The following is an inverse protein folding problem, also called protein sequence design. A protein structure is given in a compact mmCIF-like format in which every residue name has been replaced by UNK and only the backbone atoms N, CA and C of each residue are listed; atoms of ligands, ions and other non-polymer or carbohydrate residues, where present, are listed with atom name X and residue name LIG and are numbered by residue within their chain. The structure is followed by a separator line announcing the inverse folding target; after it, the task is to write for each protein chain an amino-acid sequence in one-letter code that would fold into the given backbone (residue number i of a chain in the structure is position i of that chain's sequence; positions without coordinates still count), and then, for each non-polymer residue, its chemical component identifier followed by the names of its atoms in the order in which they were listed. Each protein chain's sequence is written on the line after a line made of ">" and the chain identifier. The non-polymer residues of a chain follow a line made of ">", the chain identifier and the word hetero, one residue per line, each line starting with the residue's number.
data_IF_265281792375
#
_entry.id   IF_265281792375
#
_cell.length_a   1.000
_cell.length_b   1.000
_cell.length_c   1.000
_cell.angle_alpha   90.00
_cell.angle_beta   90.00
_cell.angle_gamma   90.00
#
_symmetry.space_group_name_H-M   'P 1'
#
loop_
_entity.id
_entity.type
_entity.pdbx_description
1 polymer ?
#
# COMPACT_ATOMS: atom_id res chain seq x y z
N UNK A 1 67.10 -9.51 5.60
CA UNK A 1 66.23 -9.45 5.89
C UNK A 1 64.21 -8.80 5.39
N UNK A 2 63.67 -9.16 4.59
CA UNK A 2 63.41 -8.69 3.59
C UNK A 2 61.61 -8.76 4.94
N UNK A 3 61.30 -7.32 5.17
CA UNK A 3 59.50 -7.34 5.67
C UNK A 3 58.14 -7.73 4.91
N UNK A 4 57.23 -8.75 4.87
CA UNK A 4 56.52 -9.10 4.40
C UNK A 4 55.55 -7.41 4.74
N UNK A 5 54.47 -7.10 3.50
CA UNK A 5 53.82 -6.41 3.42
C UNK A 5 52.70 -6.68 2.80
N UNK A 6 51.77 -6.09 4.82
CA UNK A 6 50.50 -6.37 4.64
C UNK A 6 49.44 -6.09 3.50
N UNK A 7 49.26 -7.34 2.67
CA UNK A 7 47.94 -6.64 1.54
C UNK A 7 46.62 -6.66 2.44
N UNK A 8 46.60 -4.89 2.20
CA UNK A 8 44.88 -4.84 3.03
C UNK A 8 44.12 -5.06 1.89
N UNK A 9 43.39 -5.96 2.46
CA UNK A 9 42.05 -6.70 1.91
C UNK A 9 40.89 -6.04 2.05
N UNK A 10 40.41 -4.79 1.30
CA UNK A 10 39.54 -4.22 1.88
C UNK A 10 38.32 -4.46 0.33
N UNK A 11 38.03 -5.65 1.07
CA UNK A 11 36.63 -5.89 0.37
C UNK A 11 35.21 -5.26 1.26
N UNK A 12 34.87 -4.34 1.10
CA UNK A 12 33.57 -3.87 1.95
C UNK A 12 32.32 -4.06 0.98
N UNK A 13 32.20 -5.29 0.55
CA UNK A 13 30.97 -6.23 0.27
C UNK A 13 29.54 -5.54 1.29
N UNK A 14 29.02 -4.43 0.74
CA UNK A 14 28.06 -3.64 1.03
C UNK A 14 27.16 -5.04 1.25
N UNK A 15 26.97 -5.68 2.59
CA UNK A 15 25.98 -6.97 2.63
C UNK A 15 24.25 -5.94 2.25
N UNK A 16 24.09 -6.35 0.88
CA UNK A 16 22.60 -5.73 0.49
C UNK A 16 21.46 -6.40 1.13
N UNK A 17 20.88 -5.82 2.72
CA UNK A 17 19.73 -6.47 3.11
C UNK A 17 18.73 -6.01 2.69
N UNK A 18 18.51 -8.21 2.63
CA UNK A 18 17.06 -8.38 1.74
C UNK A 18 16.13 -7.84 2.45
N UNK A 19 14.88 -7.12 1.93
CA UNK A 19 14.02 -6.21 1.91
C UNK A 19 12.74 -6.35 1.46
N UNK A 20 11.84 -6.61 2.09
CA UNK A 20 10.09 -6.48 1.81
C UNK A 20 9.58 -5.17 2.47
N UNK A 21 9.23 -4.91 1.06
CA UNK A 21 8.29 -3.55 1.17
C UNK A 21 7.03 -3.19 0.84
N UNK A 22 6.64 -2.60 2.22
CA UNK A 22 4.53 -3.04 1.69
C UNK A 22 4.60 -1.50 1.88
N UNK A 23 3.41 -1.41 0.65
CA UNK A 23 2.87 -0.14 0.48
C UNK A 23 1.24 0.05 0.36
N UNK A 24 0.96 1.16 0.44
CA UNK A 24 -0.82 1.15 0.06
C UNK A 24 -0.96 2.23 -0.89
N UNK A 25 -2.43 2.02 -1.77
CA UNK A 25 -2.24 2.87 -2.90
C UNK A 25 -3.72 3.24 -2.76
N UNK A 26 -4.59 4.31 -2.75
CA UNK A 26 -6.10 4.51 -3.32
C UNK A 26 -6.61 5.35 -2.16
N UNK A 27 -5.86 5.31 -0.54
CA UNK A 27 -6.63 5.26 0.23
C UNK A 27 -7.09 6.68 0.46
N UNK A 28 -6.68 7.57 -0.46
CA UNK A 28 -7.14 9.02 -0.53
C UNK A 28 -7.95 9.61 -1.88
N UNK A 29 -8.59 8.00 -2.53
CA UNK A 29 -9.55 8.35 -3.67
C UNK A 29 -11.02 8.14 -3.21
N UNK A 30 -12.25 8.65 -4.45
CA UNK A 30 -13.21 7.86 -4.00
C UNK A 30 -13.39 6.54 -4.55
N UNK A 31 -13.16 6.24 -5.18
CA UNK A 31 -13.28 5.19 -6.09
C UNK A 31 -12.62 3.75 -5.35
N UNK A 32 -13.50 2.50 -5.56
CA UNK A 32 -12.89 1.17 -5.28
C UNK A 32 -12.00 1.56 -3.50
N UNK A 33 -11.63 0.28 -2.82
CA UNK A 33 -11.40 -0.07 -1.70
C UNK A 33 -9.52 0.93 -2.12
N UNK A 34 -8.59 -0.65 -1.13
CA UNK A 34 -7.37 0.30 -1.00
C UNK A 34 -6.81 -1.06 -1.46
N UNK A 35 -5.55 -0.94 -2.28
CA UNK A 35 -4.72 -2.07 -3.05
C UNK A 35 -3.38 -1.73 -1.50
N UNK A 36 -2.73 -2.68 -1.32
CA UNK A 36 -1.73 -3.18 -0.19
C UNK A 36 -0.84 -3.98 -1.39
N UNK A 37 0.17 -3.50 -1.95
CA UNK A 37 1.73 -4.11 -2.21
C UNK A 37 2.43 -4.74 -1.45
N UNK A 38 2.90 -6.04 -1.78
CA UNK A 38 4.97 -6.04 -1.46
C UNK A 38 5.81 -6.18 -2.49
N UNK A 39 6.82 -5.58 -2.29
CA UNK A 39 7.55 -5.55 -2.93
C UNK A 39 8.68 -6.35 -2.34
N UNK A 40 9.84 -7.19 -3.42
CA UNK A 40 10.89 -7.38 -3.00
C UNK A 40 11.94 -7.02 -4.31
N UNK A 41 12.74 -6.06 -3.66
CA UNK A 41 13.81 -5.69 -4.72
C UNK A 41 14.62 -6.22 -5.04
N UNK A 42 15.12 -7.18 -4.53
CA UNK A 42 16.44 -7.97 -4.62
C UNK A 42 15.91 -9.01 -6.27
N UNK A 43 14.53 -9.47 -6.21
CA UNK A 43 14.09 -10.53 -7.27
C UNK A 43 12.58 -9.58 -8.18
N UNK A 44 12.76 -8.46 -7.65
CA UNK A 44 11.84 -7.16 -8.51
C UNK A 44 10.13 -7.68 -8.33
N UNK A 45 10.20 -8.99 -7.62
CA UNK A 45 8.73 -9.27 -7.50
C UNK A 45 7.79 -8.51 -6.68
N UNK A 46 6.66 -8.65 -7.05
CA UNK A 46 5.69 -7.84 -6.51
C UNK A 46 4.13 -8.00 -6.49
N UNK A 47 3.71 -8.33 -5.15
CA UNK A 47 2.23 -9.18 -5.20
C UNK A 47 1.10 -8.04 -4.11
N UNK A 48 0.16 -8.73 -4.71
CA UNK A 48 -1.23 -7.20 -4.53
C UNK A 48 -2.28 -8.34 -3.34
N UNK A 49 -2.93 -7.79 -2.89
CA UNK A 49 -4.44 -7.81 -2.85
C UNK A 49 -5.18 -6.70 -2.39
N UNK A 50 -6.50 -6.53 -2.49
CA UNK A 50 -7.41 -5.25 -2.49
C UNK A 50 -8.06 -5.51 -1.52
N UNK A 51 -7.97 -4.58 -0.14
CA UNK A 51 -9.09 -4.05 0.83
C UNK A 51 -10.44 -3.45 0.13
N UNK A 52 -11.89 -4.94 -0.23
CA UNK A 52 -12.55 -4.41 -0.94
C UNK A 52 -13.15 -3.09 -0.30
N UNK A 53 -14.33 -2.44 -0.98
CA UNK A 53 -14.78 -0.80 -1.24
C UNK A 53 -15.69 -1.07 -0.20
N UNK A 54 -16.26 -2.34 0.43
CA UNK A 54 -17.57 -2.63 1.07
C UNK A 54 -16.83 -2.34 2.56
N UNK A 55 -15.33 -2.07 2.78
CA UNK A 55 -14.87 -1.93 4.02
C UNK A 55 -15.03 -0.33 4.22
N UNK A 56 -14.96 0.73 3.07
CA UNK A 56 -14.62 1.88 3.65
C UNK A 56 -16.35 2.86 3.10
N UNK A 57 -17.59 1.36 3.65
CA UNK A 57 -19.01 1.92 3.31
C UNK A 57 -19.65 1.57 5.00
N UNK A 58 -20.59 2.29 5.53
CA UNK A 58 -21.28 1.81 6.38
C UNK A 58 -21.97 0.62 6.57
N UNK A 59 -21.80 0.04 7.30
CA UNK A 59 -21.84 0.12 9.05
C UNK A 59 -20.42 -0.10 9.07
N UNK A 60 -19.30 -0.87 8.16
CA UNK A 60 -17.98 -1.49 8.30
C UNK A 60 -16.69 -0.10 8.70
N UNK A 61 -17.04 1.14 7.94
CA UNK A 61 -16.25 2.36 7.92
C UNK A 61 -16.46 2.80 9.26
N UNK A 62 -17.59 2.71 9.89
CA UNK A 62 -17.62 3.29 11.21
C UNK A 62 -17.04 2.13 12.48
N UNK A 63 -16.46 1.15 12.28
CA UNK A 63 -16.50 0.15 13.05
C UNK A 63 -14.96 0.13 13.04
N UNK A 64 -13.75 0.91 11.85
CA UNK A 64 -12.75 0.83 11.24
C UNK A 64 -12.31 -0.09 10.84
N UNK A 65 -13.17 -1.36 10.12
CA UNK A 65 -13.25 -2.84 9.92
C UNK A 65 -11.93 -2.44 8.88
N UNK A 66 -11.96 -1.48 8.09
CA UNK A 66 -10.79 -1.32 6.83
C UNK A 66 -9.35 -1.53 7.54
N UNK A 67 -9.37 -0.86 8.28
CA UNK A 67 -7.34 -0.98 9.54
C UNK A 67 -7.62 -2.53 9.76
N UNK A 68 -8.71 -3.31 10.13
CA UNK A 68 -8.45 -4.66 10.65
C UNK A 68 -8.18 -5.65 9.25
N UNK A 69 -9.06 -5.14 8.64
CA UNK A 69 -8.54 -5.77 7.12
C UNK A 69 -7.25 -5.75 6.39
N UNK A 70 -6.91 -4.62 6.52
CA UNK A 70 -5.08 -3.76 5.96
C UNK A 70 -4.62 -4.46 6.70
N UNK A 71 -4.48 -5.15 8.12
CA UNK A 71 -3.57 -5.74 8.85
C UNK A 71 -3.56 -6.96 8.34
N UNK A 72 -4.98 -7.95 8.34
CA UNK A 72 -5.00 -9.15 7.76
C UNK A 72 -4.27 -9.72 6.68
N UNK A 73 -4.53 -8.16 5.34
CA UNK A 73 -4.16 -8.37 4.45
C UNK A 73 -2.59 -8.64 3.99
N UNK A 74 -1.79 -7.54 4.70
CA UNK A 74 -0.54 -7.45 4.98
C UNK A 74 0.12 -8.54 5.57
N UNK A 75 -0.26 -9.41 6.33
CA UNK A 75 0.01 -10.49 7.13
C UNK A 75 -0.32 -11.39 6.25
N UNK A 76 -0.78 -11.72 5.05
CA UNK A 76 -1.24 -13.06 4.28
C UNK A 76 -0.15 -12.38 3.30
N UNK A 77 0.10 -11.32 3.10
CA UNK A 77 0.60 -11.13 1.32
C UNK A 77 2.93 -11.31 2.34
N UNK A 78 2.83 -11.11 3.53
CA UNK A 78 3.92 -10.84 4.06
C UNK A 78 4.54 -12.66 4.52
N UNK A 79 3.34 -13.46 4.75
CA UNK A 79 3.03 -14.95 4.60
C UNK A 79 3.17 -15.84 3.16
N UNK A 80 2.99 -15.30 2.29
CA UNK A 80 2.82 -15.80 0.97
C UNK A 80 4.38 -15.63 0.42
N UNK A 81 4.64 -14.00 0.47
CA UNK A 81 6.21 -13.67 0.33
C UNK A 81 7.50 -14.79 1.22
N UNK A 82 7.13 -15.56 1.70
CA UNK A 82 8.01 -16.44 2.59
C UNK A 82 9.32 -15.40 2.82
N UNK A 83 9.43 -14.74 4.09
CA UNK A 83 10.18 -13.74 4.34
C UNK A 83 11.24 -14.65 4.96
N UNK A 84 12.90 -14.78 4.16
CA UNK A 84 14.02 -15.30 4.90
C UNK A 84 14.24 -14.57 6.50
N UNK A 85 14.98 -15.27 7.07
CA UNK A 85 15.13 -14.84 9.09
C UNK A 85 15.38 -13.44 8.89
N UNK A 86 16.51 -13.54 8.69
CA UNK A 86 17.40 -11.92 8.24
C UNK A 86 16.54 -10.94 7.79
N UNK A 87 15.49 -11.65 6.77
CA UNK A 87 15.00 -10.48 5.82
C UNK A 87 14.09 -9.00 7.12
N UNK A 88 14.47 -7.83 6.26
CA UNK A 88 14.04 -6.46 7.35
C UNK A 88 12.37 -6.59 6.24
N UNK A 89 11.54 -5.80 7.04
CA UNK A 89 9.88 -5.89 6.78
C UNK A 89 9.91 -4.51 7.14
N UNK A 90 9.84 -3.85 5.69
CA UNK A 90 9.57 -2.21 5.53
C UNK A 90 8.29 -1.99 5.45
N UNK A 91 7.47 -0.77 6.28
CA UNK A 91 5.88 -0.59 6.34
C UNK A 91 5.70 1.00 5.88
N UNK A 92 5.05 1.21 4.78
CA UNK A 92 4.71 2.51 5.06
C UNK A 92 4.04 3.40 5.85
N UNK A 93 4.79 4.18 5.95
CA UNK A 93 4.40 5.29 7.12
C UNK A 93 2.41 5.80 7.33
N UNK A 94 1.60 5.31 6.32
CA UNK A 94 0.52 5.77 6.15
C UNK A 94 -0.14 5.17 6.88
N UNK A 95 -1.03 5.20 7.97
CA UNK A 95 -2.36 5.30 8.70
C UNK A 95 -3.17 4.18 8.47
N UNK A 96 -2.94 3.61 7.75
CA UNK A 96 -4.49 2.25 7.62
C UNK A 96 -3.31 0.92 7.58
N UNK A 97 -1.79 1.78 7.13
CA UNK A 97 -1.18 0.32 8.11
C UNK A 97 -0.74 0.17 9.43
N UNK A 98 -1.30 0.98 10.25
CA UNK A 98 -0.47 1.48 11.61
C UNK A 98 -1.14 -0.10 12.20
N UNK A 99 -2.12 -0.35 11.96
CA UNK A 99 -2.86 -1.57 12.71
C UNK A 99 -1.79 -3.33 12.25
N UNK A 100 -1.44 -2.95 10.81
CA UNK A 100 -0.61 -3.97 10.51
C UNK A 100 0.85 -3.74 10.60
N UNK A 101 1.45 -3.29 10.86
CA UNK A 101 2.63 -2.98 11.53
C UNK A 101 2.80 -3.57 13.18
N UNK A 102 1.95 -3.22 13.85
CA UNK A 102 2.02 -3.70 14.99
C UNK A 102 1.55 -5.20 15.17
N UNK A 103 0.75 -5.32 14.36
CA UNK A 103 0.88 -7.61 14.14
C UNK A 103 1.95 -7.57 13.73
N UNK A 104 2.42 -6.84 12.40
CA UNK A 104 3.69 -7.39 11.81
C UNK A 104 5.08 -7.91 13.27
N UNK A 105 4.96 -6.55 13.66
CA UNK A 105 5.86 -6.54 15.20
C UNK A 105 5.92 -8.00 15.93
N UNK A 106 4.65 -8.28 15.89
CA UNK A 106 4.37 -9.21 17.12
C UNK A 106 4.51 -11.04 16.53
N UNK A 107 4.47 -10.91 15.13
CA UNK A 107 4.69 -12.25 14.49
C UNK A 107 5.83 -12.69 13.87
N UNK A 108 6.75 -11.23 13.42
CA UNK A 108 8.09 -11.50 12.63
C UNK A 108 9.28 -11.03 13.74
N UNK A 109 9.36 -10.07 15.32
CA UNK A 109 9.52 -9.78 15.56
C UNK A 109 9.44 -8.01 15.58
N UNK A 110 10.10 -7.30 16.80
CA UNK A 110 10.25 -5.47 16.47
C UNK A 110 11.28 -5.19 15.55
N UNK A 111 12.19 -5.70 15.41
CA UNK A 111 13.78 -5.40 15.31
C UNK A 111 13.47 -4.98 13.53
N UNK A 112 12.63 -6.20 13.28
CA UNK A 112 12.81 -6.83 11.77
C UNK A 112 11.53 -6.05 11.09
N UNK A 113 10.48 -5.18 11.62
CA UNK A 113 9.54 -4.48 11.36
C UNK A 113 9.69 -2.72 11.22
N UNK A 114 10.44 -2.25 10.60
CA UNK A 114 10.57 -0.58 10.30
C UNK A 114 9.19 -0.29 9.79
N UNK A 115 9.11 0.78 10.01
CA UNK A 115 8.52 1.82 9.71
C UNK A 115 8.74 2.96 9.02
N UNK A 116 8.70 3.10 7.20
CA UNK A 116 9.16 4.08 6.87
C UNK A 116 8.44 4.78 5.37
N UNK A 117 8.79 5.97 5.03
CA UNK A 117 8.43 6.40 3.79
C UNK A 117 8.92 5.35 2.72
N UNK A 118 8.10 4.66 2.09
CA UNK A 118 7.80 3.88 1.02
C UNK A 118 8.52 4.92 -0.40
N UNK A 119 9.16 4.22 -1.71
CA UNK A 119 9.48 5.17 -2.34
C UNK A 119 9.65 4.60 -3.67
N UNK A 120 9.84 5.32 -5.00
CA UNK A 120 10.45 4.17 -6.65
C UNK A 120 9.49 2.91 -6.36
N UNK A 121 10.08 1.69 -7.11
CA UNK A 121 9.33 0.77 -7.75
C UNK A 121 8.11 0.13 -6.69
N UNK A 122 8.23 0.24 -5.41
CA UNK A 122 7.38 -0.37 -4.27
C UNK A 122 6.33 0.26 -4.73
N UNK A 123 6.39 1.98 -4.62
CA UNK A 123 5.16 2.60 -5.11
C UNK A 123 4.76 3.05 -5.88
N UNK A 124 5.10 2.84 -7.14
CA UNK A 124 4.73 2.92 -8.42
C UNK A 124 4.31 1.32 -8.78
N UNK A 125 4.59 0.36 -8.37
CA UNK A 125 3.84 -0.70 -8.43
C UNK A 125 2.64 -0.64 -7.82
N UNK A 126 2.80 -0.62 -7.09
CA UNK A 126 1.14 -0.34 -5.81
C UNK A 126 0.31 0.61 -6.52
N UNK A 127 0.64 1.47 -6.82
CA UNK A 127 -0.09 2.83 -7.87
C UNK A 127 -0.34 2.32 -8.67
N UNK A 128 0.46 1.80 -9.39
CA UNK A 128 -0.14 1.54 -10.75
C UNK A 128 -1.74 -0.06 -11.26
N UNK A 129 -1.47 -1.20 -9.92
CA UNK A 129 -2.03 -1.95 -9.46
C UNK A 129 -3.38 -1.00 -9.21
N UNK A 130 -3.32 0.10 -8.08
CA UNK A 130 -4.50 0.89 -7.87
C UNK A 130 -5.02 1.36 -8.96
N UNK A 131 -4.90 2.01 -10.08
CA UNK A 131 -5.24 2.21 -10.93
C UNK A 131 -6.27 1.65 -12.02
N UNK A 132 -5.20 -0.16 -12.73
CA UNK A 132 -6.13 -0.63 -13.08
C UNK A 132 -7.00 -1.81 -12.37
N UNK A 133 -7.01 -1.81 -10.98
CA UNK A 133 -8.54 -1.60 -10.23
C UNK A 133 -9.61 -0.92 -10.46
N UNK A 134 -9.59 0.54 -10.24
CA UNK A 134 -10.28 1.63 -11.04
C UNK A 134 -11.04 1.73 -12.64
N UNK A 135 -9.84 1.18 -13.29
CA UNK A 135 -9.81 0.67 -14.89
C UNK A 135 -10.94 0.14 -14.99
N UNK A 136 -11.01 -1.50 -14.27
CA UNK A 136 -12.32 -2.21 -14.01
C UNK A 136 -13.56 -1.77 -13.67
N UNK A 137 -13.94 -1.08 -13.06
CA UNK A 137 -14.64 -0.16 -13.03
C UNK A 137 -15.52 0.24 -14.46
N UNK A 138 -14.72 0.82 -15.35
CA UNK A 138 -14.89 1.96 -16.48
C UNK A 138 -14.99 3.30 -16.12
N UNK A 139 -13.93 3.45 -14.81
CA UNK A 139 -13.30 4.82 -15.08
C UNK A 139 -12.14 4.99 -15.59
N UNK A 140 -11.97 5.94 -16.13
CA UNK A 140 -10.64 6.49 -16.89
C UNK A 140 -9.97 7.48 -15.92
N UNK A 141 -8.99 7.27 -14.97
CA UNK A 141 -8.43 8.35 -14.38
C UNK A 141 -7.61 9.34 -15.21
N UNK A 142 -7.38 10.20 -14.61
CA UNK A 142 -6.87 11.43 -15.14
C UNK A 142 -5.55 11.63 -14.47
N UNK A 143 -4.79 12.19 -16.18
CA UNK A 143 -3.48 12.18 -15.75
C UNK A 143 -2.66 13.30 -14.60
N UNK A 144 -1.37 12.50 -13.82
CA UNK A 144 -0.70 13.08 -12.73
C UNK A 144 -1.57 13.15 -11.61
N UNK A 145 -2.40 12.34 -11.01
CA UNK A 145 -3.60 12.17 -10.48
C UNK A 145 -2.82 12.70 -8.97
N UNK A 146 -1.82 12.17 -8.42
CA UNK A 146 -1.12 12.64 -7.23
C UNK A 146 -0.87 14.35 -7.13
N UNK A 147 -0.52 14.93 -8.37
CA UNK A 147 -0.08 16.06 -8.51
C UNK A 147 -1.43 16.76 -8.00
N UNK A 148 -2.09 16.35 -8.78
CA UNK A 148 -3.70 16.98 -8.79
C UNK A 148 -4.64 16.05 -7.52
N UNK A 149 -4.91 16.03 -6.55
CA UNK A 149 -5.31 14.78 -5.56
C UNK A 149 -6.95 15.57 -5.85
N UNK A 150 -7.27 17.20 -5.51
CA UNK A 150 -8.49 17.48 -5.38
C UNK A 150 -9.08 17.99 -7.16
N UNK A 151 -8.65 17.47 -7.95
CA UNK A 151 -9.60 17.50 -9.29
C UNK A 151 -9.39 16.10 -9.34
N UNK A 152 -8.53 14.68 -9.12
CA UNK A 152 -8.82 13.56 -9.42
C UNK A 152 -9.96 13.18 -8.73
N UNK A 153 -9.87 13.58 -6.86
CA UNK A 153 -11.44 13.35 -6.67
C UNK A 153 -12.96 13.97 -7.58
N UNK A 154 -12.81 15.17 -7.90
CA UNK A 154 -14.06 16.00 -8.01
C UNK A 154 -14.34 15.05 -10.07
N UNK A 155 -13.33 14.57 -10.15
CA UNK A 155 -13.68 13.90 -11.84
C UNK A 155 -14.19 12.66 -11.12
N UNK A 156 -13.50 11.87 -10.50
CA UNK A 156 -14.31 10.79 -9.83
C UNK A 156 -15.91 10.62 -9.66
N UNK A 157 -15.85 12.05 -8.86
CA UNK A 157 -17.15 12.36 -8.01
C UNK A 157 -18.29 12.45 -9.65
N UNK A 158 -17.94 13.09 -10.91
CA UNK A 158 -18.45 13.31 -11.21
C UNK A 158 -18.75 12.16 -12.18
N UNK A 159 -18.12 11.38 -12.44
CA UNK A 159 -18.43 10.04 -12.65
C UNK A 159 -19.15 9.03 -12.09
N UNK A 160 -18.98 8.72 -10.52
CA UNK A 160 -20.20 8.34 -9.96
C UNK A 160 -21.59 9.46 -10.11
N UNK A 161 -21.35 10.66 -10.11
CA UNK A 161 -22.95 11.02 -10.47
C UNK A 161 -23.68 11.18 -11.77
N UNK A 162 -23.04 10.46 -13.05
CA UNK A 162 -23.62 10.38 -13.92
C UNK A 162 -24.82 8.92 -13.90
N UNK A 163 -24.33 7.91 -13.00
CA UNK A 163 -24.80 6.76 -12.87
C UNK A 163 -25.04 6.28 -11.41
N UNK A 164 -26.29 6.52 -10.82
CA UNK A 164 -26.42 6.31 -9.33
C UNK A 164 -25.78 4.90 -8.47
N UNK A 165 -26.06 3.37 -9.97
CA UNK A 165 -25.35 2.29 -9.40
C UNK A 165 -24.06 2.31 -9.70
N UNK A 166 -23.53 3.40 -9.43
CA UNK A 166 -21.77 3.26 -9.33
C UNK A 166 -21.27 3.49 -8.16
N UNK A 167 -22.23 4.56 -6.92
CA UNK A 167 -22.37 4.44 -5.96
C UNK A 167 -21.49 3.32 -4.88
N UNK A 168 -22.12 2.16 -5.22
CA UNK A 168 -21.53 0.59 -4.90
C UNK A 168 -20.10 0.61 -4.79
N UNK A 169 -19.48 1.17 -5.83
CA UNK A 169 -17.85 1.37 -6.12
C UNK A 169 -16.87 2.78 -5.29
N UNK A 170 -18.23 3.70 -4.26
CA UNK A 170 -17.40 4.87 -3.85
C UNK A 170 -17.26 4.38 -2.31
N UNK A 171 -16.08 4.67 -1.82
CA UNK A 171 -16.02 5.01 -0.11
C UNK A 171 -16.59 5.95 0.79
N UNK A 172 -18.19 5.63 0.53
CA UNK A 172 -19.31 6.22 1.35
C UNK A 172 -19.01 7.10 2.10
N UNK A 173 -18.26 5.59 3.97
CA UNK A 173 -18.09 6.25 4.75
C UNK A 173 -17.47 7.08 5.41
N UNK A 174 -16.49 7.86 4.41
CA UNK A 174 -15.91 9.05 4.35
C UNK A 174 -16.67 10.89 5.01
N UNK A 175 -16.58 10.99 6.62
CA UNK A 175 -17.67 12.19 6.48
C UNK A 175 -17.60 13.18 5.55
N UNK A 176 -16.60 13.53 4.79
CA UNK A 176 -16.42 14.96 3.68
C UNK A 176 -17.26 14.06 2.56
N UNK A 177 -17.51 13.07 2.09
CA UNK A 177 -18.33 12.85 0.99
C UNK A 177 -19.60 12.81 1.26
N UNK A 178 -19.75 12.56 2.88
CA UNK A 178 -21.28 13.06 2.59
C UNK A 178 -22.25 14.71 2.23
N UNK A 179 -21.30 15.52 2.07
CA UNK A 179 -21.67 16.77 1.66
C UNK A 179 -21.95 16.76 -0.30
N UNK A 180 -21.11 15.77 -0.79
CA UNK A 180 -20.85 15.61 -2.26
C UNK A 180 -22.30 14.80 -2.50
N UNK A 181 -22.56 13.77 -1.74
CA UNK A 181 -23.40 12.50 -1.96
C UNK A 181 -24.77 12.69 -2.32
N UNK A 182 -25.30 13.86 -1.25
CA UNK A 182 -26.61 13.88 -1.24
C UNK A 182 -26.95 14.28 -2.65
N UNK A 183 -27.73 13.22 -3.06
CA UNK A 183 -28.53 13.45 -4.74
C UNK A 183 -30.33 13.71 -3.88
#
# INVERSE_FOLDING_TARGET
>A
MARPTKASCSTDLECEELTLQIDDAGVGDLLSGVVIGIYRPETERFDFEVIGVRYFQEPRFRQKAYLHEAANVALRLVKSSAPGEAEAIEVCSSFILAEAVEQLKKTYGGPRVKTVKIVGKAQDKTEAAYLDEIRKLGYDPIPDRDARRARSFFHMLRWVRKDRSRLRHAKTGWPRLRRYIMF
#
